data_IF_342714629301
#
_entry.id   IF_342714629301
#
_cell.length_a   1.000
_cell.length_b   1.000
_cell.length_c   1.000
_cell.angle_alpha   90.00
_cell.angle_beta   90.00
_cell.angle_gamma   90.00
#
_symmetry.space_group_name_H-M   'P 1'
#
loop_
_entity.id
_entity.type
_entity.pdbx_description
1 polymer ?
#
# COMPACT_ATOMS: atom_id res chain seq x y z
N UNK A 1 -5.55 1.05 -15.72
CA UNK A 1 -6.74 0.67 -16.11
C UNK A 1 -8.25 0.11 -15.44
N UNK A 2 -7.64 -0.36 -14.66
CA UNK A 2 -8.84 -0.85 -13.27
C UNK A 2 -9.41 0.75 -12.36
N UNK A 3 -8.35 1.62 -12.16
CA UNK A 3 -9.50 2.96 -11.67
C UNK A 3 -10.28 3.39 -12.92
N UNK A 4 -9.51 3.34 -14.28
CA UNK A 4 -10.74 3.92 -15.07
C UNK A 4 -12.10 3.60 -15.14
N UNK A 5 -11.83 2.16 -14.67
CA UNK A 5 -12.91 1.33 -14.56
C UNK A 5 -13.57 1.62 -13.51
N UNK A 6 -13.61 1.63 -12.36
CA UNK A 6 -13.59 1.95 -11.24
C UNK A 6 -14.84 3.22 -11.05
N UNK A 7 -13.88 4.30 -11.71
CA UNK A 7 -14.55 6.00 -11.75
C UNK A 7 -16.28 5.98 -12.76
N UNK A 8 -15.87 4.98 -14.35
CA UNK A 8 -16.75 4.63 -15.02
C UNK A 8 -17.77 3.92 -14.37
N UNK A 9 -17.70 3.19 -13.58
CA UNK A 9 -18.94 2.08 -13.20
C UNK A 9 -19.25 3.38 -11.92
N UNK A 10 -18.85 4.04 -11.03
CA UNK A 10 -19.44 4.18 -9.94
C UNK A 10 -20.67 5.18 -10.62
N UNK A 11 -20.59 6.37 -11.82
CA UNK A 11 -20.76 7.02 -12.43
C UNK A 11 -22.19 6.42 -13.40
N UNK A 12 -21.73 5.27 -13.86
CA UNK A 12 -22.56 5.21 -15.15
C UNK A 12 -23.91 4.04 -14.20
N UNK A 13 -23.04 3.26 -13.23
CA UNK A 13 -23.94 2.25 -12.76
C UNK A 13 -25.92 2.47 -12.49
N UNK A 14 -26.49 3.78 -12.08
CA UNK A 14 -27.34 4.29 -11.92
C UNK A 14 -28.42 5.08 -13.47
N UNK A 15 -27.32 5.29 -13.90
CA UNK A 15 -27.62 6.52 -15.15
C UNK A 15 -28.78 5.65 -15.93
N UNK A 16 -29.75 6.40 -16.36
CA UNK A 16 -30.95 6.25 -17.72
C UNK A 16 -30.34 5.79 -18.88
N UNK A 17 -31.08 4.23 -19.68
CA UNK A 17 -29.77 4.33 -21.11
C UNK A 17 -28.49 3.40 -20.60
N UNK A 18 -28.35 3.05 -19.24
CA UNK A 18 -27.18 2.24 -19.09
C UNK A 18 -27.31 0.83 -20.36
N UNK A 19 -26.78 0.70 -21.69
CA UNK A 19 -26.81 -0.48 -21.67
C UNK A 19 -26.27 -1.95 -21.30
N UNK A 20 -25.01 -1.79 -20.71
CA UNK A 20 -24.24 -2.88 -19.56
C UNK A 20 -25.34 -3.57 -18.80
N UNK A 21 -25.96 -3.13 -17.88
CA UNK A 21 -26.99 -3.19 -16.97
C UNK A 21 -26.40 -3.06 -15.83
N UNK A 22 -27.03 -2.59 -14.45
CA UNK A 22 -26.12 -2.33 -13.28
C UNK A 22 -25.39 -3.19 -12.68
N UNK A 23 -26.02 -4.58 -12.68
CA UNK A 23 -25.30 -6.04 -12.42
C UNK A 23 -23.38 -5.82 -13.05
N UNK A 24 -23.64 -5.48 -14.23
CA UNK A 24 -22.29 -5.50 -14.99
C UNK A 24 -21.29 -4.54 -14.86
N UNK A 25 -21.83 -3.11 -14.15
CA UNK A 25 -20.79 -2.13 -13.18
C UNK A 25 -21.00 -2.43 -11.40
N UNK A 26 -21.48 -3.02 -11.13
CA UNK A 26 -21.38 -3.74 -9.62
C UNK A 26 -20.16 -4.67 -9.77
N UNK A 27 -20.15 -5.67 -10.75
CA UNK A 27 -19.11 -6.82 -10.79
C UNK A 27 -17.83 -5.88 -10.82
N UNK A 28 -17.68 -4.98 -12.07
CA UNK A 28 -16.50 -3.82 -12.55
C UNK A 28 -15.96 -3.24 -10.89
N UNK A 29 -17.08 -2.79 -10.08
CA UNK A 29 -16.88 -2.19 -8.83
C UNK A 29 -15.99 -3.56 -8.37
N UNK A 30 -16.72 -4.23 -8.10
CA UNK A 30 -16.18 -5.24 -7.13
C UNK A 30 -14.59 -6.04 -7.40
N UNK A 31 -14.77 -6.36 -8.96
CA UNK A 31 -13.41 -6.51 -9.06
C UNK A 31 -12.20 -5.57 -9.29
N UNK A 32 -12.43 -4.41 -9.41
CA UNK A 32 -11.52 -3.44 -9.16
C UNK A 32 -11.17 -3.01 -7.55
N UNK A 33 -11.92 -3.62 -6.74
CA UNK A 33 -11.94 -3.25 -4.98
C UNK A 33 -11.01 -4.18 -4.76
N UNK A 34 -11.26 -5.37 -5.52
CA UNK A 34 -10.10 -6.20 -4.89
C UNK A 34 -8.99 -6.43 -5.87
N UNK A 35 -8.42 -6.33 -7.21
CA UNK A 35 -7.32 -6.30 -8.17
C UNK A 35 -6.94 -5.28 -8.13
N UNK A 36 -7.24 -3.71 -7.83
CA UNK A 36 -6.25 -2.61 -7.44
C UNK A 36 -5.11 -2.45 -6.15
N UNK A 37 -5.63 -3.34 -5.15
CA UNK A 37 -4.86 -3.19 -3.87
C UNK A 37 -3.97 -4.02 -3.87
N UNK A 38 -4.39 -5.63 -5.03
CA UNK A 38 -3.54 -6.64 -5.06
C UNK A 38 -2.91 -6.40 -5.67
N UNK A 39 -2.88 -5.45 -7.08
CA UNK A 39 -1.73 -5.32 -8.05
C UNK A 39 -0.78 -4.36 -7.27
N UNK A 40 -1.15 -3.31 -6.36
CA UNK A 40 -0.36 -2.48 -6.08
C UNK A 40 0.54 -3.43 -4.96
N UNK A 41 -0.47 -4.16 -4.00
CA UNK A 41 0.83 -4.87 -2.71
C UNK A 41 1.75 -5.67 -3.91
N UNK A 42 1.29 -6.33 -4.83
CA UNK A 42 2.21 -7.12 -5.54
C UNK A 42 3.52 -6.19 -6.14
N UNK A 43 3.07 -4.92 -6.68
CA UNK A 43 4.28 -3.65 -6.88
C UNK A 43 5.03 -3.13 -5.90
N UNK A 44 4.36 -3.51 -4.63
CA UNK A 44 5.45 -3.14 -3.54
C UNK A 44 6.07 -4.46 -2.84
N UNK A 45 5.61 -5.94 -3.34
CA UNK A 45 6.84 -7.01 -3.00
C UNK A 45 7.81 -6.87 -3.74
N UNK A 46 8.18 -5.83 -4.86
CA UNK A 46 9.17 -5.89 -5.38
C UNK A 46 10.36 -5.39 -5.03
N UNK A 47 9.74 -4.26 -3.84
CA UNK A 47 10.86 -3.63 -3.24
C UNK A 47 11.86 -4.74 -2.54
N UNK A 48 11.30 -5.76 -2.13
CA UNK A 48 12.08 -6.88 -1.53
C UNK A 48 12.60 -8.34 -2.30
N UNK A 49 11.95 -7.98 -3.64
CA UNK A 49 12.35 -9.25 -4.18
C UNK A 49 12.96 -9.14 -5.39
N UNK A 50 12.91 -7.68 -5.71
CA UNK A 50 13.46 -7.28 -7.20
C UNK A 50 12.63 -7.32 -8.54
N UNK A 51 13.36 -6.55 -9.49
CA UNK A 51 12.25 -6.51 -11.08
C UNK A 51 13.39 -6.65 -11.85
N UNK A 52 12.81 -6.93 -12.84
CA UNK A 52 14.40 -7.31 -14.14
C UNK A 52 14.33 -5.63 -14.88
N UNK A 53 15.50 -4.94 -14.18
CA UNK A 53 15.96 -4.00 -15.21
C UNK A 53 17.57 -3.66 -15.57
N UNK A 54 17.24 -2.32 -15.82
CA UNK A 54 18.97 -2.06 -16.17
C UNK A 54 19.24 -0.93 -16.04
N UNK A 55 19.84 -0.39 -15.60
CA UNK A 55 20.27 1.44 -15.58
C UNK A 55 22.01 1.20 -16.09
N UNK A 56 21.99 2.47 -17.12
CA UNK A 56 22.88 3.00 -17.77
C UNK A 56 23.33 4.52 -17.74
N UNK A 57 23.66 5.36 -16.93
CA UNK A 57 24.17 6.41 -16.24
C UNK A 57 25.17 7.16 -17.58
N UNK A 58 25.64 6.22 -18.28
CA UNK A 58 26.18 6.84 -19.13
C UNK A 58 25.05 7.33 -20.27
N UNK A 59 24.02 7.03 -20.56
CA UNK A 59 23.07 6.95 -22.02
C UNK A 59 22.84 8.77 -21.65
N UNK A 60 22.72 9.69 -19.90
CA UNK A 60 22.27 10.80 -20.05
C UNK A 60 23.27 11.68 -21.16
N UNK A 61 24.79 11.58 -21.44
CA UNK A 61 25.34 12.17 -21.97
C UNK A 61 25.01 11.11 -23.98
N UNK A 62 24.24 10.57 -24.08
CA UNK A 62 23.77 10.05 -25.52
C UNK A 62 22.68 10.78 -26.08
N UNK A 63 23.02 11.83 -26.69
CA UNK A 63 21.92 12.73 -27.66
C UNK A 63 21.09 11.75 -28.54
N UNK A 64 21.56 11.05 -28.75
CA UNK A 64 20.93 9.60 -29.91
C UNK A 64 19.75 8.74 -29.06
N UNK A 65 19.73 8.34 -27.51
CA UNK A 65 18.82 7.73 -27.37
C UNK A 65 19.54 7.53 -25.34
N UNK A 66 19.10 8.82 -24.94
CA UNK A 66 19.22 8.76 -23.85
C UNK A 66 18.35 8.57 -22.71
N UNK A 67 18.25 7.18 -22.95
CA UNK A 67 17.43 6.17 -22.12
C UNK A 67 18.18 5.54 -21.18
N UNK A 68 18.23 6.08 -19.78
CA UNK A 68 18.72 5.55 -18.53
C UNK A 68 18.55 4.60 -18.07
N UNK A 69 16.97 4.44 -17.85
CA UNK A 69 16.38 2.98 -17.57
C UNK A 69 15.89 1.98 -18.55
N UNK A 70 16.21 0.68 -18.90
CA UNK A 70 15.21 -0.21 -19.51
C UNK A 70 14.97 -1.11 -18.61
N UNK A 71 13.95 -2.02 -18.98
CA UNK A 71 13.11 -3.64 -18.75
C UNK A 71 14.16 -4.33 -19.20
N UNK A 72 14.74 -5.39 -19.40
CA UNK A 72 15.59 -6.71 -19.51
C UNK A 72 14.86 -7.22 -20.33
N UNK A 73 13.26 -7.24 -20.31
CA UNK A 73 12.51 -8.04 -20.61
C UNK A 73 10.98 -7.62 -21.26
N UNK A 74 10.60 -8.46 -21.90
CA UNK A 74 9.36 -7.70 -22.46
C UNK A 74 8.05 -7.60 -22.07
N UNK A 75 8.13 -7.55 -20.36
CA UNK A 75 7.17 -7.83 -19.70
C UNK A 75 7.12 -6.63 -18.56
N UNK A 76 8.07 -5.87 -19.03
CA UNK A 76 7.73 -4.30 -18.42
C UNK A 76 7.51 -4.51 -16.75
N UNK A 77 7.86 -5.52 -16.26
CA UNK A 77 7.71 -5.38 -14.28
C UNK A 77 6.48 -6.37 -14.59
N UNK A 78 5.84 -6.88 -15.36
CA UNK A 78 4.53 -7.71 -15.02
C UNK A 78 4.98 -9.18 -14.33
N UNK A 79 6.21 -9.29 -14.75
CA UNK A 79 6.86 -10.78 -14.23
C UNK A 79 6.26 -10.88 -12.61
N UNK A 80 6.65 -9.82 -11.78
CA UNK A 80 6.45 -9.12 -10.25
C UNK A 80 5.25 -9.99 -10.28
N UNK A 81 4.30 -10.48 -10.78
CA UNK A 81 2.87 -11.63 -10.52
C UNK A 81 3.59 -12.72 -10.70
N UNK A 82 4.37 -13.48 -11.00
CA UNK A 82 4.64 -14.87 -11.21
C UNK A 82 5.44 -15.04 -10.01
N UNK A 83 6.10 -14.17 -9.32
CA UNK A 83 6.78 -14.61 -7.97
C UNK A 83 5.88 -14.67 -6.86
N UNK A 84 5.54 -15.95 -6.13
CA UNK A 84 4.43 -15.99 -4.86
C UNK A 84 4.71 -15.06 -3.58
N UNK A 85 6.06 -14.81 -3.18
CA UNK A 85 6.14 -13.70 -2.11
C UNK A 85 5.19 -12.37 -2.69
N UNK A 86 5.53 -11.78 -3.61
CA UNK A 86 4.52 -10.51 -4.57
C UNK A 86 3.39 -10.92 -4.44
N UNK A 87 2.88 -12.04 -4.92
CA UNK A 87 1.42 -12.36 -4.97
C UNK A 87 0.63 -12.00 -3.39
N UNK A 88 1.50 -12.92 -2.35
CA UNK A 88 0.52 -13.20 -0.96
C UNK A 88 1.04 -11.91 -0.41
N UNK A 89 2.31 -10.83 -1.30
CA UNK A 89 2.15 -9.52 -0.18
C UNK A 89 0.68 -8.93 -1.17
N UNK A 90 0.78 -9.03 -1.96
CA UNK A 90 -0.80 -8.41 -2.95
C UNK A 90 -1.77 -8.89 -1.93
N UNK A 91 -2.05 -10.00 -1.31
CA UNK A 91 -3.11 -10.63 -1.00
C UNK A 91 -3.44 -9.84 0.33
N UNK A 92 -2.28 -10.07 1.06
CA UNK A 92 -2.20 -9.56 2.42
C UNK A 92 -2.66 -7.64 2.50
N UNK A 93 -2.01 -6.71 1.59
CA UNK A 93 -2.57 -5.29 0.79
C UNK A 93 -4.40 -5.63 0.64
N UNK A 94 -4.55 -6.53 -0.05
CA UNK A 94 -6.15 -6.23 -0.69
C UNK A 94 -6.63 -6.81 0.64
N UNK A 95 -6.37 -7.65 1.56
CA UNK A 95 -7.41 -8.16 2.44
C UNK A 95 -7.31 -6.99 3.34
N UNK A 96 -6.19 -6.15 3.91
CA UNK A 96 -5.93 -5.18 4.70
C UNK A 96 -6.71 -3.63 4.59
N UNK A 97 -7.12 -3.07 2.92
CA UNK A 97 -7.47 -2.21 2.42
C UNK A 97 -9.02 -2.97 2.49
N UNK A 98 -9.81 -4.02 2.22
CA UNK A 98 -11.35 -4.31 2.97
C UNK A 98 -11.32 -4.25 3.71
N UNK A 99 -10.37 -4.33 5.07
CA UNK A 99 -10.47 -4.91 6.73
C UNK A 99 -11.05 -2.75 6.90
N UNK A 100 -9.31 -1.90 6.46
CA UNK A 100 -9.98 -0.39 6.70
C UNK A 100 -11.07 0.35 6.08
N UNK A 101 -11.19 -0.10 5.01
CA UNK A 101 -12.82 -0.16 3.95
C UNK A 101 -13.92 -0.37 5.14
N UNK A 102 -14.01 -1.60 5.61
CA UNK A 102 -14.82 -1.73 6.12
C UNK A 102 -15.17 -1.36 7.87
N UNK A 103 -13.72 -0.72 8.60
CA UNK A 103 -13.87 -0.12 9.56
C UNK A 103 -14.60 1.30 9.25
N UNK A 104 -14.56 1.95 8.10
CA UNK A 104 -14.33 3.08 7.82
C UNK A 104 -16.04 3.73 7.51
N UNK A 105 -16.66 2.13 6.49
CA UNK A 105 -17.85 2.27 6.72
C UNK A 105 -18.79 2.20 8.01
N UNK A 106 -18.35 1.57 9.01
CA UNK A 106 -18.98 1.09 10.51
C UNK A 106 -18.86 2.36 11.29
N UNK A 107 -17.85 3.19 10.79
CA UNK A 107 -18.00 4.55 11.58
C UNK A 107 -18.67 5.34 11.11
N UNK A 108 -19.00 5.46 9.62
CA UNK A 108 -19.87 6.54 9.40
C UNK A 108 -21.22 5.99 8.69
N UNK A 109 -21.63 4.76 9.06
CA UNK A 109 -22.98 4.70 7.98
C UNK A 109 -23.66 4.23 9.42
N UNK A 110 -25.12 5.05 9.83
CA UNK A 110 -26.26 4.60 11.00
C UNK A 110 -26.74 3.96 10.08
N UNK A 111 -26.93 2.38 10.11
CA UNK A 111 -27.20 0.88 9.80
C UNK A 111 -27.38 -0.17 10.12
N UNK A 112 -27.87 -0.63 11.29
CA UNK A 112 -27.31 -1.84 12.39
C UNK A 112 -27.24 -2.90 11.44
N UNK A 113 -27.88 -3.19 10.18
CA UNK A 113 -28.03 -4.13 9.75
C UNK A 113 -27.00 -4.18 8.72
N UNK A 114 -26.38 -3.31 7.78
CA UNK A 114 -25.20 -3.25 7.26
C UNK A 114 -23.86 -3.29 7.97
N UNK A 115 -23.88 -2.62 9.37
CA UNK A 115 -22.81 -2.73 10.44
C UNK A 115 -22.57 -4.25 10.44
N UNK A 116 -23.92 -4.83 10.80
CA UNK A 116 -23.39 -6.55 11.35
C UNK A 116 -22.75 -7.26 9.83
N UNK A 117 -23.20 -6.70 8.76
CA UNK A 117 -22.88 -7.25 8.20
C UNK A 117 -21.05 -6.90 7.53
N UNK A 118 -20.80 -6.05 7.77
CA UNK A 118 -20.08 -5.50 7.49
C UNK A 118 -18.51 -6.18 8.79
N UNK A 119 -19.31 -6.10 9.93
CA UNK A 119 -18.22 -6.97 10.80
C UNK A 119 -18.22 -8.54 10.73
N UNK A 120 -19.07 -9.20 9.98
CA UNK A 120 -19.35 -10.56 9.54
C UNK A 120 -17.53 -10.78 8.83
N UNK A 121 -18.23 -9.45 7.46
CA UNK A 121 -16.49 -9.36 6.51
C UNK A 121 -15.68 -9.00 6.63
N UNK A 122 -15.62 -8.11 7.89
CA UNK A 122 -14.39 -8.05 8.72
C UNK A 122 -13.66 -8.57 9.24
N UNK A 123 -14.44 -9.73 10.14
CA UNK A 123 -13.64 -11.33 10.81
C UNK A 123 -12.85 -11.93 9.73
N UNK A 124 -13.75 -12.18 8.69
CA UNK A 124 -13.13 -13.24 7.71
C UNK A 124 -12.12 -12.35 6.72
N UNK A 125 -12.24 -10.97 6.22
CA UNK A 125 -10.79 -10.52 5.72
C UNK A 125 -9.81 -10.45 6.61
N UNK A 126 -9.94 -10.12 8.12
CA UNK A 126 -8.71 -9.89 9.00
C UNK A 126 -8.20 -11.39 9.75
N UNK A 127 -8.87 -11.80 9.31
CA UNK A 127 -8.59 -13.57 9.47
C UNK A 127 -7.60 -14.50 8.39
N UNK A 128 -7.61 -13.60 6.88
CA UNK A 128 -7.00 -13.66 6.11
C UNK A 128 -6.10 -12.78 6.01
N UNK A 129 -5.78 -11.43 6.48
CA UNK A 129 -5.10 -10.46 6.42
C UNK A 129 -3.92 -10.98 7.38
N UNK A 130 -4.04 -11.59 8.52
CA UNK A 130 -3.51 -12.01 9.81
C UNK A 130 -2.55 -13.50 9.32
N UNK A 131 -3.47 -14.48 8.33
CA UNK A 131 -2.66 -15.53 7.68
C UNK A 131 -1.67 -14.96 6.36
N UNK A 132 -2.00 -14.45 5.75
CA UNK A 132 -1.32 -13.49 4.50
C UNK A 132 0.31 -12.69 5.43
N UNK A 133 -0.19 -11.68 6.33
CA UNK A 133 1.00 -11.40 7.15
C UNK A 133 2.00 -12.55 8.21
N UNK A 134 1.57 -13.62 8.63
CA UNK A 134 2.67 -14.27 8.75
C UNK A 134 3.12 -14.83 7.74
N UNK A 135 2.53 -15.34 6.88
CA UNK A 135 3.15 -15.93 5.75
C UNK A 135 4.21 -15.32 5.48
N UNK A 136 4.05 -13.79 4.89
CA UNK A 136 4.93 -12.47 4.15
C UNK A 136 5.71 -12.59 5.66
N UNK A 137 5.97 -12.42 6.70
CA UNK A 137 6.65 -12.36 7.91
C UNK A 137 7.94 -13.35 7.82
N UNK A 138 7.39 -14.41 7.73
CA UNK A 138 8.04 -15.67 8.19
C UNK A 138 8.78 -15.55 6.74
N UNK A 139 8.50 -15.51 5.52
CA UNK A 139 9.63 -15.13 4.38
C UNK A 139 10.19 -14.42 4.37
N UNK A 140 9.77 -13.04 4.79
CA UNK A 140 10.68 -11.65 4.82
C UNK A 140 11.68 -11.99 5.78
N UNK A 141 11.77 -12.74 6.82
CA UNK A 141 12.78 -12.78 7.55
C UNK A 141 14.04 -13.67 7.76
N UNK A 142 13.38 -14.93 6.17
CA UNK A 142 14.50 -15.99 5.93
C UNK A 142 14.86 -15.52 4.99
N UNK A 143 14.26 -14.45 3.75
CA UNK A 143 14.91 -14.73 2.46
C UNK A 143 16.03 -13.86 2.49
N UNK A 144 16.92 -14.00 1.40
CA UNK A 144 17.84 -13.28 0.95
C UNK A 144 17.39 -11.63 0.59
N UNK A 145 18.53 -11.02 1.14
CA UNK A 145 18.19 -9.55 0.36
C UNK A 145 18.99 -8.80 -0.34
N UNK A 146 18.73 -7.64 -0.71
CA UNK A 146 20.07 -7.10 -1.78
C UNK A 146 20.94 -5.90 -0.35
N UNK A 147 21.94 -6.49 -0.19
CA UNK A 147 22.92 -5.76 1.13
C UNK A 147 24.07 -4.72 0.44
N UNK A 148 24.20 -3.65 0.69
CA UNK A 148 25.03 -2.89 0.08
C UNK A 148 26.66 -2.58 0.63
N UNK A 149 27.52 -2.97 0.07
CA UNK A 149 28.87 -2.54 0.91
C UNK A 149 29.21 -1.24 1.31
N UNK A 150 30.25 -1.03 1.37
CA UNK A 150 30.73 0.62 2.10
C UNK A 150 31.50 1.41 0.48
N UNK A 151 31.98 0.21 -0.25
CA UNK A 151 32.03 0.84 -1.76
C UNK A 151 31.14 0.77 -2.48
N UNK A 152 29.59 0.68 -2.15
CA UNK A 152 28.37 0.87 -2.94
C UNK A 152 28.11 -0.42 -4.00
N UNK A 153 28.73 -1.23 -3.88
CA UNK A 153 28.73 -2.61 -4.82
C UNK A 153 27.36 -3.37 -3.14
N UNK A 154 26.70 -3.71 -4.67
CA UNK A 154 24.96 -4.72 -4.08
C UNK A 154 25.11 -6.01 -3.86
N UNK A 155 25.33 -6.66 -3.02
CA UNK A 155 25.53 -8.32 -3.05
C UNK A 155 24.67 -8.84 -2.09
N UNK A 156 24.18 -10.16 -2.06
CA UNK A 156 22.63 -10.65 -1.70
C UNK A 156 23.47 -11.39 -0.44
N UNK A 157 22.62 -10.70 0.85
CA UNK A 157 23.00 -11.24 2.19
C UNK A 157 21.39 -11.91 2.89
N UNK A 158 22.13 -13.22 3.41
CA UNK A 158 20.83 -14.21 4.25
C UNK A 158 20.15 -13.13 5.64
N UNK A 159 18.90 -13.19 5.14
CA UNK A 159 18.27 -12.22 6.18
C UNK A 159 18.43 -11.66 6.51
N UNK A 160 18.86 -10.14 5.11
CA UNK A 160 19.08 -9.22 5.46
C UNK A 160 17.69 -8.33 6.27
N UNK A 161 16.51 -8.53 5.91
CA UNK A 161 15.64 -7.60 6.08
C UNK A 161 15.41 -8.07 7.93
N UNK A 162 15.96 -9.20 8.17
CA UNK A 162 15.73 -9.33 9.95
C UNK A 162 16.97 -8.91 10.38
N UNK A 163 18.18 -8.76 10.02
CA UNK A 163 19.38 -7.73 10.06
C UNK A 163 18.63 -6.57 10.29
N UNK A 164 18.35 -5.64 9.24
CA UNK A 164 17.37 -4.44 9.43
C UNK A 164 16.79 -4.51 10.51
N UNK A 165 15.62 -5.25 10.73
CA UNK A 165 14.70 -5.04 12.12
C UNK A 165 15.12 -4.91 12.98
N UNK A 166 16.50 -5.88 13.69
CA UNK A 166 17.08 -5.79 14.43
C UNK A 166 17.73 -5.01 15.03
N UNK A 167 18.73 -4.56 14.18
CA UNK A 167 19.63 -3.44 14.17
C UNK A 167 19.14 -1.90 14.13
N UNK A 168 17.83 -1.84 13.91
CA UNK A 168 16.69 -0.57 13.68
C UNK A 168 16.23 -0.93 15.08
N UNK A 169 15.83 -0.28 16.32
CA UNK A 169 15.55 -0.78 17.32
C UNK A 169 14.46 0.55 17.15
N UNK A 170 14.06 1.85 16.33
CA UNK A 170 12.98 2.68 16.14
C UNK A 170 11.92 1.80 15.14
N UNK A 171 13.27 1.65 14.29
CA UNK A 171 11.52 0.45 13.38
C UNK A 171 11.25 -0.46 13.85
N UNK A 172 12.15 -1.69 14.58
CA UNK A 172 10.70 -2.33 15.39
C UNK A 172 9.97 -1.57 16.45
N UNK A 173 10.41 -0.82 16.98
CA UNK A 173 9.30 -0.08 17.41
C UNK A 173 8.15 0.10 16.92
N UNK A 174 8.63 1.25 15.50
CA UNK A 174 7.40 1.35 14.42
C UNK A 174 6.24 0.29 14.07
N UNK A 175 7.06 -0.59 14.13
CA UNK A 175 6.90 -1.74 13.20
C UNK A 175 5.64 -2.66 14.29
N UNK A 176 6.21 -2.79 15.42
CA UNK A 176 5.46 -3.35 16.77
C UNK A 176 4.22 -2.86 17.29
N UNK A 177 4.39 -1.25 17.56
CA UNK A 177 3.61 -0.30 17.89
C UNK A 177 2.20 -0.20 16.50
N UNK A 178 2.86 -0.49 15.21
CA UNK A 178 1.38 -0.05 14.25
C UNK A 178 1.09 -1.26 13.94
N UNK A 179 1.21 -2.21 14.46
CA UNK A 179 0.73 -4.04 14.84
C UNK A 179 -0.18 -4.26 16.00
N UNK A 180 0.18 -3.39 16.82
CA UNK A 180 -0.79 -3.47 17.95
C UNK A 180 -2.23 -2.81 17.77
N UNK A 181 -1.69 -1.49 17.51
CA UNK A 181 -2.79 -0.53 16.79
C UNK A 181 -3.27 -1.01 15.76
N UNK A 182 -2.87 -1.45 14.69
CA UNK A 182 -4.30 -1.80 13.81
C UNK A 182 -4.72 -3.11 14.32
N UNK A 183 -4.34 -4.29 15.28
CA UNK A 183 -5.15 -5.08 15.78
C UNK A 183 -6.03 -5.04 16.67
N UNK A 184 -5.86 -3.71 17.18
CA UNK A 184 -6.24 -3.46 18.61
C UNK A 184 -8.09 -2.83 17.79
N UNK A 185 -7.61 -1.67 16.91
CA UNK A 185 -8.90 -1.29 16.54
C UNK A 185 -9.69 -2.28 15.37
N UNK A 186 -9.29 -3.49 14.85
CA UNK A 186 -9.85 -4.09 14.66
C UNK A 186 -11.01 -5.12 15.65
N UNK A 187 -10.12 -5.57 16.70
CA UNK A 187 -10.41 -6.45 17.63
C UNK A 187 -11.24 -5.64 18.16
N UNK A 188 -11.58 -4.47 18.95
CA UNK A 188 -11.87 -3.50 19.77
C UNK A 188 -13.93 -3.17 18.64
N UNK A 189 -13.60 -3.26 17.48
CA UNK A 189 -14.97 -3.05 16.39
C UNK A 189 -15.90 -4.29 16.72
N UNK A 190 -14.67 -5.80 16.48
CA UNK A 190 -15.48 -6.70 16.35
C UNK A 190 -15.95 -7.36 18.09
N UNK A 191 -15.14 -6.90 18.72
CA UNK A 191 -16.14 -7.68 20.56
C UNK A 191 -17.19 -6.49 20.74
N UNK A 192 -16.89 -5.04 20.67
CA UNK A 192 -17.89 -4.07 21.28
C UNK A 192 -18.77 -3.89 20.30
N UNK A 193 -19.78 -4.29 19.85
CA UNK A 193 -21.10 -3.49 19.02
C UNK A 193 -21.35 -2.32 19.14
N UNK A 194 -21.59 -1.43 19.73
CA UNK A 194 -21.33 -0.19 20.17
C UNK A 194 -19.95 0.61 19.99
N UNK A 195 -18.67 0.00 19.71
CA UNK A 195 -17.66 0.53 19.56
C UNK A 195 -17.25 0.46 17.76
N UNK A 196 -17.75 1.63 16.96
CA UNK A 196 -17.27 2.06 15.95
C UNK A 196 -16.31 2.55 15.50
N UNK A 197 -15.78 3.18 16.05
CA UNK A 197 -14.12 4.54 15.95
C UNK A 197 -13.22 3.54 16.07
N UNK A 198 -13.07 2.18 15.35
CA UNK A 198 -11.61 1.43 15.45
C UNK A 198 -11.18 1.93 14.34
N UNK A 199 -12.02 2.79 12.97
CA UNK A 199 -10.69 3.12 12.25
C UNK A 199 -9.56 4.17 12.63
N UNK A 200 -10.48 4.87 13.41
CA UNK A 200 -8.77 5.66 14.24
C UNK A 200 -7.87 5.68 14.70
N UNK A 201 -7.74 4.30 15.14
CA UNK A 201 -7.26 3.63 15.92
C UNK A 201 -6.35 2.61 14.62
N UNK A 202 -7.09 1.95 13.97
CA UNK A 202 -6.27 1.16 13.27
C UNK A 202 -5.52 1.41 11.66
N UNK A 203 -5.49 2.93 11.28
CA UNK A 203 -5.77 3.51 10.20
C UNK A 203 -4.38 4.16 10.51
N UNK A 204 -4.11 4.75 12.07
CA UNK A 204 -2.33 5.38 12.27
C UNK A 204 -1.84 4.20 12.36
N UNK A 205 -2.36 3.13 12.86
CA UNK A 205 -1.37 1.68 12.97
C UNK A 205 -0.80 1.51 11.99
N UNK A 206 -1.90 1.10 10.71
CA UNK A 206 -1.64 0.61 9.40
C UNK A 206 -0.45 1.37 9.02
N UNK A 207 -0.52 3.11 8.77
CA UNK A 207 0.36 3.99 8.32
C UNK A 207 1.90 3.35 9.20
N UNK A 208 2.13 3.24 10.67
CA UNK A 208 3.23 3.02 11.10
C UNK A 208 4.34 1.41 10.72
N UNK A 209 3.15 0.62 10.57
CA UNK A 209 3.25 -0.30 10.48
C UNK A 209 4.07 -0.54 8.67
N UNK A 210 3.43 0.12 8.01
CA UNK A 210 3.94 0.28 6.74
C UNK A 210 5.37 0.89 6.20
N UNK A 211 5.44 2.07 6.85
CA UNK A 211 6.24 3.08 7.05
C UNK A 211 7.53 2.10 7.47
N UNK A 212 7.56 1.40 8.25
CA UNK A 212 8.71 0.40 8.95
C UNK A 212 9.04 -0.50 8.01
N UNK A 213 7.85 -1.33 7.08
CA UNK A 213 8.24 -2.09 6.22
C UNK A 213 9.25 -1.29 5.17
N UNK A 214 8.69 -0.14 4.26
CA UNK A 214 9.41 0.36 3.99
C UNK A 214 11.16 1.01 4.07
N UNK A 215 11.08 1.47 5.45
CA UNK A 215 12.56 1.57 6.15
C UNK A 215 13.66 0.20 5.87
N UNK A 216 13.05 -1.06 6.51
CA UNK A 216 13.47 -2.66 6.24
C UNK A 216 14.21 -2.46 5.56
N UNK A 217 13.15 -2.14 4.04
CA UNK A 217 13.64 -2.26 2.36
C UNK A 217 14.97 -1.06 2.06
N UNK A 218 14.72 -0.32 2.77
CA UNK A 218 15.69 0.93 2.12
C UNK A 218 16.91 1.50 2.86
N UNK A 219 16.61 1.07 4.40
CA UNK A 219 17.69 1.67 5.23
C UNK A 219 18.36 0.29 5.79
N UNK A 220 20.03 0.68 6.41
CA UNK A 220 20.72 0.22 6.81
C UNK A 220 21.65 -0.73 6.00
N UNK A 221 22.54 0.00 4.74
CA UNK A 221 23.00 -0.76 3.52
C UNK A 221 22.25 -1.56 2.47
N UNK A 222 21.01 -1.25 2.62
CA UNK A 222 19.84 -2.02 1.57
C UNK A 222 19.54 -1.39 0.44
N UNK A 223 19.68 -2.10 -0.82
CA UNK A 223 18.84 -1.32 -1.85
C UNK A 223 17.51 -1.45 -1.96
N UNK A 224 16.92 -0.39 -2.29
CA UNK A 224 15.45 0.07 -2.07
C UNK A 224 14.90 -0.65 -2.52
N UNK A 225 15.33 -0.74 -3.90
CA UNK A 225 14.75 -1.22 -5.42
C UNK A 225 15.63 -1.72 -6.14
N UNK A 226 15.52 -2.97 -5.74
CA UNK A 226 17.06 -4.01 -6.56
C UNK A 226 16.25 -4.55 -7.58
N UNK A 227 17.94 -4.86 -8.98
CA UNK A 227 17.68 -5.18 -9.77
C UNK A 227 18.14 -6.87 -9.98
N UNK A 228 17.40 -7.80 -10.24
CA UNK A 228 17.28 -8.78 -10.53
C UNK A 228 18.18 -9.28 -12.17
N UNK A 229 18.67 -8.14 -12.53
CA UNK A 229 18.70 -8.52 -14.41
C UNK A 229 20.74 -8.34 -13.93
N UNK A 230 21.00 -7.12 -13.21
CA UNK A 230 22.00 -6.80 -12.65
C UNK A 230 22.26 -6.47 -11.44
N UNK A 231 22.66 -6.77 -10.31
CA UNK A 231 22.44 -6.51 -8.79
C UNK A 231 23.33 -4.98 -8.76
N UNK A 232 24.18 -4.69 -9.74
CA UNK A 232 24.81 -3.01 -9.57
C UNK A 232 24.32 -2.14 -10.40
N UNK A 233 22.86 -2.50 -11.66
CA UNK A 233 21.90 -1.27 -11.08
C UNK A 233 20.81 -1.44 -10.21
N UNK A 234 20.99 -2.13 -8.97
CA UNK A 234 20.22 -1.72 -8.26
C UNK A 234 20.03 -0.29 -7.55
N UNK A 235 19.01 0.27 -7.21
CA UNK A 235 18.54 1.81 -6.47
C UNK A 235 18.91 1.34 -4.86
N UNK A 236 19.89 2.46 -4.60
CA UNK A 236 20.20 2.60 -3.29
C UNK A 236 20.01 4.23 -2.93
N UNK A 237 19.77 4.53 -1.88
CA UNK A 237 19.82 5.50 -1.15
C UNK A 237 20.84 6.39 -1.51
N UNK A 238 22.03 6.18 -1.98
CA UNK A 238 23.24 6.83 -1.92
C UNK A 238 23.37 7.32 -3.47
N UNK A 239 23.48 6.04 -4.46
CA UNK A 239 23.09 6.29 -5.43
C UNK A 239 21.71 6.61 -6.99
N UNK A 240 20.92 6.81 -5.89
CA UNK A 240 19.74 7.28 -6.35
C UNK A 240 18.95 9.31 -6.09
N UNK A 241 19.93 9.63 -5.13
CA UNK A 241 19.55 10.62 -4.05
C UNK A 241 19.38 11.80 -5.35
N UNK A 242 18.79 12.43 -4.85
CA UNK A 242 18.65 13.80 -5.75
C UNK A 242 19.69 14.73 -5.18
N UNK A 243 20.00 15.90 -6.39
CA UNK A 243 21.68 16.84 -5.96
C UNK A 243 21.07 17.33 -4.06
N UNK A 244 21.71 17.97 -3.49
CA UNK A 244 21.57 18.68 -2.34
C UNK A 244 20.93 19.62 -2.23
N UNK A 245 20.98 21.03 -3.61
CA UNK A 245 19.52 21.83 -3.63
C UNK A 245 18.65 21.79 -3.68
N UNK A 246 18.51 20.14 -4.70
CA UNK A 246 16.60 19.75 -4.65
C UNK A 246 16.32 19.13 -3.28
N UNK A 247 17.23 18.09 -2.45
CA UNK A 247 17.10 18.01 -1.14
C UNK A 247 16.72 18.98 -0.33
N UNK A 248 17.47 20.18 -0.24
CA UNK A 248 16.97 21.65 0.65
C UNK A 248 15.84 22.17 0.37
N UNK A 249 15.20 22.27 -0.86
CA UNK A 249 14.35 22.64 -1.70
C UNK A 249 13.40 22.04 -1.03
N UNK A 250 13.18 20.97 -1.29
CA UNK A 250 12.18 19.74 -1.53
C UNK A 250 11.68 19.94 0.51
N UNK A 251 12.75 19.63 1.42
CA UNK A 251 13.08 20.07 2.65
C UNK A 251 11.66 21.04 3.19
N UNK A 252 12.49 22.13 2.24
CA UNK A 252 11.92 23.61 2.80
C UNK A 252 9.97 23.52 2.17
N UNK A 253 9.78 22.82 1.06
CA UNK A 253 8.61 22.71 0.51
C UNK A 253 7.79 21.74 1.40
N UNK A 254 8.11 21.17 2.04
CA UNK A 254 7.80 19.58 3.11
C UNK A 254 6.79 20.55 4.35
N UNK A 255 7.69 21.46 4.69
CA UNK A 255 7.06 22.79 5.41
C UNK A 255 5.22 23.23 5.34
N UNK A 256 4.97 22.88 4.06
CA UNK A 256 3.95 23.67 3.60
C UNK A 256 2.79 21.90 3.90
N UNK A 257 2.95 21.06 4.08
CA UNK A 257 2.25 20.12 4.15
C UNK A 257 1.38 19.77 5.24
N UNK A 258 1.72 19.97 6.43
CA UNK A 258 1.00 20.12 7.55
C UNK A 258 -0.21 21.11 7.44
N UNK A 259 0.10 22.20 6.83
CA UNK A 259 -1.01 23.00 6.21
C UNK A 259 -1.91 22.30 5.72
N UNK A 260 -1.48 21.63 4.18
CA UNK A 260 -2.49 20.97 3.47
C UNK A 260 -2.72 19.88 4.36
N UNK A 261 -2.49 19.06 5.04
CA UNK A 261 -2.99 18.04 6.23
C UNK A 261 -4.19 18.69 6.57
N UNK A 262 -3.98 20.21 7.51
CA UNK A 262 -4.96 20.38 8.56
C UNK A 262 -6.11 20.96 7.32
N UNK A 263 -5.93 21.59 6.02
CA UNK A 263 -7.47 21.86 5.10
C UNK A 263 -7.86 20.73 4.92
N UNK A 264 -6.95 19.72 4.22
CA UNK A 264 -7.83 18.55 4.44
C UNK A 264 -8.95 17.81 4.71
N UNK A 265 -8.02 17.61 6.54
CA UNK A 265 -8.40 16.99 8.14
C UNK A 265 -9.81 18.09 8.20
N UNK A 266 -9.67 19.56 7.96
CA UNK A 266 -11.03 20.66 7.97
C UNK A 266 -12.14 20.11 7.30
N UNK A 267 -11.93 19.83 6.25
CA UNK A 267 -13.02 19.70 5.39
C UNK A 267 -13.60 18.46 5.44
N UNK A 268 -12.59 17.18 5.30
CA UNK A 268 -13.32 15.71 5.68
C UNK A 268 -13.91 15.90 7.21
N UNK A 269 -13.63 16.33 8.38
CA UNK A 269 -14.28 16.76 9.65
C UNK A 269 -15.52 17.44 9.04
N UNK A 270 -15.67 17.86 8.09
CA UNK A 270 -16.90 18.71 7.60
C UNK A 270 -18.14 17.78 7.18
N UNK A 271 -17.36 17.24 6.25
CA UNK A 271 -18.22 16.35 5.57
C UNK A 271 -18.46 15.00 6.32
N UNK A 272 -17.75 14.50 7.20
CA UNK A 272 -18.26 13.16 8.75
C UNK A 272 -19.37 13.84 9.58
N UNK A 273 -19.55 14.99 9.44
CA UNK A 273 -20.45 15.46 10.39
C UNK A 273 -21.98 14.96 10.54
N UNK A 274 -22.28 14.25 9.22
CA UNK A 274 -23.71 13.80 9.15
C UNK A 274 -23.27 12.28 8.90
N UNK A 275 -23.96 11.27 10.02
CA UNK A 275 -23.76 9.99 8.99
C UNK A 275 -24.78 9.50 7.86
N UNK A 276 -24.71 9.25 6.89
CA UNK A 276 -25.33 8.77 5.61
C UNK A 276 -26.59 7.99 6.38
N UNK A 277 -28.08 8.48 6.10
CA UNK A 277 -28.69 7.55 6.27
C UNK A 277 -29.46 6.20 4.91
N UNK A 278 -30.05 5.47 5.84
CA UNK A 278 -30.79 4.76 4.57
C UNK A 278 -31.35 5.45 3.40
N UNK A 279 -31.98 6.48 3.80
CA UNK A 279 -32.71 7.02 2.93
C UNK A 279 -32.12 7.92 1.76
N UNK A 280 -31.10 8.67 2.05
CA UNK A 280 -29.95 9.39 1.12
C UNK A 280 -29.40 8.00 0.54
N UNK A 281 -29.29 7.11 0.78
CA UNK A 281 -28.26 6.20 -0.22
C UNK A 281 -29.18 5.49 -0.59
N UNK A 282 -30.58 5.43 -0.52
CA UNK A 282 -31.72 4.80 -1.89
C UNK A 282 -31.82 5.79 -2.80
N UNK A 283 -31.72 7.45 -2.45
CA UNK A 283 -32.26 8.22 -3.48
C UNK A 283 -31.18 8.77 -4.34
N UNK A 284 -30.09 8.01 -4.35
CA UNK A 284 -29.08 8.18 -5.24
C UNK A 284 -28.33 10.01 -5.69
N UNK A 285 -28.72 10.74 -4.79
CA UNK A 285 -28.70 12.18 -4.84
C UNK A 285 -27.24 12.56 -4.03
N UNK A 286 -26.34 12.58 -4.82
CA UNK A 286 -25.34 12.61 -4.01
C UNK A 286 -24.79 13.80 -4.88
N UNK A 287 -25.31 14.71 -5.55
CA UNK A 287 -24.80 16.08 -6.23
C UNK A 287 -25.49 16.72 -7.17
#
# INVERSE_FOLDING_TARGET
>A
ITFVFQAVSYEFQNKAGNLLGKNTFRAFLTINGCLAPLLIGTAVGTFFTGSQFTVNKGAVADISAPVISRWANSWHGLEAVANPFNVEFGLMVMFLTICLGALYMINNIDDEKLAMQLRKSLLICFAGFLLMLVLVLIQLVTMEGFAVDAEGNVFMEKGKYFHNLIQMPVVLIMFLLGAVLLVTGVVMTLLKKEFNRGIWIAAPGTVLAVMALFMIAAYNGTAYYPSTADLQCSLTLSNSCSSEFTLKTMAIVSLIIPFVVAYIAYFWRQMDKKSLTKEELEKGEKY
#
